data_IF_526125062199
#
_entry.id   IF_526125062199
#
_cell.length_a   1.000
_cell.length_b   1.000
_cell.length_c   1.000
_cell.angle_alpha   90.00
_cell.angle_beta   90.00
_cell.angle_gamma   90.00
#
_symmetry.space_group_name_H-M   'P 1'
#
loop_
_entity.id
_entity.type
_entity.pdbx_description
1 polymer ?
#
# COMPACT_ATOMS: atom_id res chain seq x y z
N UNK A 1 -33.03 -15.72 0.91
CA UNK A 1 -31.92 -15.77 2.14
C UNK A 1 -30.65 -15.23 1.74
N UNK A 2 -30.07 -16.60 1.00
CA UNK A 2 -28.48 -16.10 0.69
C UNK A 2 -28.14 -15.01 0.12
N UNK A 3 -29.10 -14.58 -1.14
CA UNK A 3 -28.57 -13.42 -1.57
C UNK A 3 -28.34 -11.98 -0.88
N UNK A 4 -29.43 -11.72 0.26
CA UNK A 4 -29.57 -10.65 1.19
C UNK A 4 -28.17 -11.31 2.17
N UNK A 5 -27.42 -12.23 2.57
CA UNK A 5 -26.53 -12.73 3.18
C UNK A 5 -25.22 -11.88 2.43
N UNK A 6 -25.36 -11.81 0.92
CA UNK A 6 -23.76 -12.14 -0.01
C UNK A 6 -24.07 -10.40 0.37
N UNK A 7 -25.33 -9.93 0.02
CA UNK A 7 -25.37 -8.77 -0.12
C UNK A 7 -24.70 -7.93 1.31
N UNK A 8 -24.73 -8.16 2.44
CA UNK A 8 -24.41 -7.54 3.50
C UNK A 8 -22.86 -8.17 3.41
N UNK A 9 -22.17 -9.19 3.37
CA UNK A 9 -21.12 -9.25 2.85
C UNK A 9 -20.56 -8.38 2.12
N UNK A 10 -20.67 -8.30 1.28
CA UNK A 10 -19.69 -6.93 0.19
C UNK A 10 -19.55 -5.79 1.01
N UNK A 11 -20.78 -5.19 1.59
CA UNK A 11 -20.95 -4.53 2.46
C UNK A 11 -19.98 -4.58 3.94
N UNK A 12 -19.88 -5.49 4.40
CA UNK A 12 -18.80 -5.33 5.64
C UNK A 12 -17.45 -5.82 4.55
N UNK A 13 -17.11 -6.37 3.42
CA UNK A 13 -16.03 -6.77 3.27
C UNK A 13 -15.80 -5.17 2.93
N UNK A 14 -16.18 -3.91 2.50
CA UNK A 14 -15.68 -2.62 2.57
C UNK A 14 -15.35 -2.34 3.71
N UNK A 15 -15.99 -2.07 4.57
CA UNK A 15 -16.18 -1.91 6.32
C UNK A 15 -14.39 -2.81 6.95
N UNK A 16 -14.53 -3.46 6.44
CA UNK A 16 -13.46 -4.43 6.81
C UNK A 16 -11.84 -4.41 5.85
N UNK A 17 -12.08 -3.79 4.77
CA UNK A 17 -10.73 -3.31 4.30
C UNK A 17 -10.15 -2.57 5.22
N UNK A 18 -10.80 -1.25 5.22
CA UNK A 18 -10.65 0.06 5.77
C UNK A 18 -10.63 -0.43 7.70
N UNK A 19 -11.22 -1.04 8.38
CA UNK A 19 -10.22 -1.75 9.57
C UNK A 19 -8.98 -2.75 9.24
N UNK A 20 -8.98 -3.22 8.12
CA UNK A 20 -7.50 -4.02 8.24
C UNK A 20 -6.59 -2.88 7.90
N UNK A 21 -6.63 -2.00 7.30
CA UNK A 21 -6.13 -0.85 6.90
C UNK A 21 -5.14 -0.96 7.99
N UNK A 22 -6.23 0.10 9.20
CA UNK A 22 -5.97 0.62 10.48
C UNK A 22 -4.81 -0.40 11.23
N UNK A 23 -5.62 -1.68 10.94
CA UNK A 23 -4.99 -3.16 12.08
C UNK A 23 -3.22 -3.28 11.27
N UNK A 24 -3.36 -3.48 9.76
CA UNK A 24 -2.02 -3.39 8.74
C UNK A 24 -1.10 -2.25 9.36
N UNK A 25 -1.62 -0.96 9.33
CA UNK A 25 -0.62 -0.37 9.66
C UNK A 25 0.97 -0.43 10.77
N UNK A 26 -0.31 -1.44 12.05
CA UNK A 26 0.85 -1.56 13.05
C UNK A 26 1.59 -2.56 12.59
N UNK A 27 1.30 -3.82 11.16
CA UNK A 27 2.01 -4.78 11.53
C UNK A 27 2.99 -3.90 10.04
N UNK A 28 2.87 -2.83 9.54
CA UNK A 28 3.30 -2.91 8.14
C UNK A 28 4.63 -2.10 8.88
N UNK A 29 5.00 -1.75 10.15
CA UNK A 29 6.18 -1.57 10.23
C UNK A 29 7.81 -1.84 10.35
N UNK A 30 6.96 -3.89 10.04
CA UNK A 30 8.13 -4.25 9.29
C UNK A 30 7.87 -4.96 7.62
N UNK A 31 7.40 -6.01 7.54
CA UNK A 31 6.69 -6.89 6.37
C UNK A 31 5.30 -6.76 6.82
N UNK A 32 4.75 -6.90 5.65
CA UNK A 32 3.65 -7.33 5.77
C UNK A 32 2.41 -7.71 4.51
N UNK A 33 2.16 -8.58 4.77
CA UNK A 33 1.54 -9.65 3.40
C UNK A 33 -0.33 -8.70 3.08
N UNK A 34 -0.05 -9.08 1.53
CA UNK A 34 -1.74 -8.78 1.30
C UNK A 34 -2.29 -9.48 0.33
N UNK A 35 -3.77 -9.95 0.75
CA UNK A 35 -4.59 -11.00 0.27
C UNK A 35 -4.92 -9.96 -1.22
N UNK A 36 -5.50 -10.55 -2.29
CA UNK A 36 -5.96 -10.08 -3.45
C UNK A 36 -7.42 -9.69 -2.94
N UNK A 37 -7.83 -8.35 -3.28
CA UNK A 37 -8.88 -8.00 -3.11
C UNK A 37 -8.78 -6.60 -1.80
N UNK A 38 -7.39 -6.82 -1.01
CA UNK A 38 -7.44 -6.16 0.35
C UNK A 38 -6.49 -5.05 -0.17
N UNK A 39 -6.18 -4.08 0.46
CA UNK A 39 -5.13 -2.95 1.09
C UNK A 39 -4.43 -2.89 1.86
N UNK A 40 -3.44 -2.58 1.68
CA UNK A 40 -2.49 -2.42 2.88
C UNK A 40 -1.99 -1.14 2.86
N UNK A 41 -1.89 -0.28 3.62
CA UNK A 41 -1.31 1.02 4.66
C UNK A 41 -0.33 0.87 4.98
N UNK A 42 0.88 1.94 4.22
CA UNK A 42 2.33 1.32 4.76
C UNK A 42 2.61 3.32 5.47
N UNK A 43 3.38 3.24 6.89
CA UNK A 43 3.80 4.62 7.25
C UNK A 43 5.28 3.99 6.37
N UNK A 44 5.32 5.78 5.80
CA UNK A 44 6.60 5.26 5.29
C UNK A 44 7.54 6.77 5.67
N UNK A 45 7.12 7.57 6.21
CA UNK A 45 7.51 8.36 7.65
C UNK A 45 6.28 9.40 7.63
N UNK A 46 6.86 10.80 8.78
CA UNK A 46 5.92 11.12 9.37
C UNK A 46 4.76 12.23 8.15
N UNK A 47 5.24 12.32 6.65
CA UNK A 47 4.78 12.96 6.05
C UNK A 47 4.59 12.56 4.55
N UNK A 48 4.47 11.18 4.61
CA UNK A 48 4.12 9.97 3.53
C UNK A 48 3.90 8.63 3.46
N UNK A 49 2.71 8.49 3.00
CA UNK A 49 2.24 7.24 3.96
C UNK A 49 1.79 6.29 2.36
N UNK A 50 1.49 5.11 2.08
CA UNK A 50 1.40 4.25 1.03
C UNK A 50 0.30 3.14 1.06
N UNK A 51 -0.47 3.08 -0.14
CA UNK A 51 -1.63 2.36 0.04
C UNK A 51 -1.60 1.33 -0.95
N UNK A 52 -1.31 -0.17 -0.60
CA UNK A 52 -0.90 -0.97 -1.84
C UNK A 52 -2.05 -2.06 -1.67
N UNK A 53 -2.52 -2.51 -3.04
CA UNK A 53 -3.29 -3.43 -3.18
C UNK A 53 -2.86 -4.21 -4.41
N UNK A 54 -3.77 -5.34 -4.75
CA UNK A 54 -3.46 -6.17 -6.31
C UNK A 54 -4.54 -7.01 -6.66
N UNK A 55 -4.75 -7.24 -7.88
CA UNK A 55 -5.67 -8.00 -8.44
C UNK A 55 -4.74 -8.72 -9.54
N UNK A 56 -5.38 -10.27 -9.56
CA UNK A 56 -4.79 -11.74 -10.45
C UNK A 56 -5.18 -11.53 -11.70
N UNK A 57 -4.77 -10.73 -12.40
CA UNK A 57 -5.06 -11.17 -13.53
C UNK A 57 -4.59 -12.29 -14.79
N UNK A 58 -5.01 -12.34 -16.18
CA UNK A 58 -4.36 -13.22 -16.91
C UNK A 58 -2.72 -13.09 -16.97
N UNK A 59 -2.09 -11.90 -17.51
CA UNK A 59 -1.08 -11.60 -17.63
C UNK A 59 0.11 -11.64 -16.39
N UNK A 60 -0.77 -11.45 -15.36
CA UNK A 60 0.21 -11.56 -13.85
C UNK A 60 -0.74 -10.88 -12.83
N UNK A 61 0.08 -10.71 -12.02
CA UNK A 61 -0.67 -9.75 -10.60
C UNK A 61 -0.59 -8.30 -11.04
N UNK A 62 -1.37 -7.53 -11.03
CA UNK A 62 -1.77 -6.14 -11.42
C UNK A 62 -1.89 -5.27 -9.93
N UNK A 63 -0.28 -5.02 -9.40
CA UNK A 63 -0.36 -4.02 -7.97
C UNK A 63 -0.12 -2.75 -8.19
N UNK A 64 -0.83 -1.97 -7.36
CA UNK A 64 -1.29 -0.63 -7.27
C UNK A 64 -0.72 -0.30 -5.91
N UNK A 65 0.03 0.90 -6.24
CA UNK A 65 0.66 1.50 -5.07
C UNK A 65 0.32 3.39 -5.19
N UNK A 66 -0.53 3.85 -4.49
CA UNK A 66 -0.45 4.82 -4.30
C UNK A 66 0.10 5.60 -3.33
N UNK A 67 0.78 6.60 -3.29
CA UNK A 67 1.82 7.43 -2.57
C UNK A 67 1.46 8.87 -2.53
N UNK A 68 1.28 9.32 -1.09
CA UNK A 68 0.75 10.17 -0.39
C UNK A 68 1.65 10.78 0.27
N UNK A 69 2.08 12.23 -0.27
CA UNK A 69 3.30 13.27 0.34
C UNK A 69 3.01 14.49 1.07
N UNK A 70 2.73 14.86 2.17
CA UNK A 70 2.53 16.08 2.61
C UNK A 70 3.75 17.15 2.10
N UNK A 71 3.43 18.01 1.14
CA UNK A 71 4.52 18.73 0.34
C UNK A 71 5.08 20.10 1.11
N UNK A 72 3.81 20.72 1.97
CA UNK A 72 3.66 21.81 2.22
C UNK A 72 2.46 21.76 3.33
N UNK A 73 3.04 22.91 4.58
CA UNK A 73 2.33 23.10 5.64
C UNK A 73 2.25 24.74 5.82
N UNK A 74 1.27 25.42 5.48
CA UNK A 74 0.75 27.01 5.62
C UNK A 74 -0.24 26.93 6.21
N UNK A 75 -0.01 27.28 7.58
CA UNK A 75 -1.30 27.78 9.00
C UNK A 75 -2.00 26.02 8.51
N UNK A 76 -3.56 26.77 8.33
CA UNK A 76 -4.37 25.10 8.28
C UNK A 76 -4.36 24.88 6.59
N UNK A 77 -3.46 25.40 6.27
CA UNK A 77 -4.06 24.22 4.69
C UNK A 77 -2.59 23.55 4.48
N UNK A 78 -2.64 22.39 4.03
CA UNK A 78 -2.15 20.93 3.77
C UNK A 78 -2.14 21.02 2.14
N UNK A 79 -0.58 21.02 1.46
CA UNK A 79 -0.30 20.60 -0.07
C UNK A 79 0.02 19.10 -0.30
N UNK A 80 -0.76 18.07 -0.79
CA UNK A 80 0.21 17.26 -0.98
C UNK A 80 0.36 16.56 -2.29
N UNK A 81 0.99 15.82 -2.70
CA UNK A 81 1.54 15.15 -3.39
C UNK A 81 0.88 13.74 -3.43
N UNK A 82 0.35 13.06 -4.50
CA UNK A 82 -0.24 11.84 -4.70
C UNK A 82 0.62 11.15 -6.13
N UNK A 83 1.02 10.32 -6.26
CA UNK A 83 1.75 9.29 -7.08
C UNK A 83 1.22 8.00 -7.25
N UNK A 84 0.53 7.52 -8.13
CA UNK A 84 -0.12 6.13 -8.40
C UNK A 84 0.89 5.47 -9.08
N UNK A 85 1.92 4.09 -8.71
CA UNK A 85 2.65 3.35 -9.28
C UNK A 85 1.41 2.14 -9.53
N UNK A 86 1.74 1.44 -10.98
CA UNK A 86 1.15 0.13 -11.46
C UNK A 86 2.48 -0.77 -12.32
N UNK A 87 2.53 -1.96 -11.41
CA UNK A 87 3.18 -3.11 -12.36
C UNK A 87 2.55 -4.38 -12.15
N UNK A 88 2.55 -5.16 -13.20
CA UNK A 88 2.58 -6.29 -13.22
C UNK A 88 3.57 -7.06 -13.04
N UNK A 89 3.60 -7.99 -11.81
CA UNK A 89 4.74 -9.09 -10.94
C UNK A 89 4.02 -10.55 -11.09
N UNK A 90 4.82 -11.25 -12.39
CA UNK A 90 4.92 -12.77 -12.39
C UNK A 90 5.57 -13.33 -10.89
N UNK A 91 5.53 -14.43 -10.65
CA UNK A 91 5.50 -15.01 -9.65
C UNK A 91 7.80 -14.82 -9.22
N UNK A 92 7.89 -14.65 -7.96
CA UNK A 92 8.71 -13.94 -7.69
C UNK A 92 9.31 -13.28 -8.17
N UNK A 93 8.88 -12.01 -8.52
CA UNK A 93 9.13 -10.50 -8.86
C UNK A 93 9.03 -9.81 -8.14
N UNK A 94 9.90 -8.74 -8.02
CA UNK A 94 9.28 -7.46 -6.77
C UNK A 94 9.86 -6.93 -7.98
N UNK A 95 9.34 -5.17 -6.86
CA UNK A 95 9.27 -3.86 -7.32
C UNK A 95 9.72 -2.88 -6.42
N UNK A 96 10.65 -1.83 -6.57
CA UNK A 96 10.85 -1.02 -5.92
C UNK A 96 10.91 0.07 -6.09
N UNK A 97 9.78 0.98 -4.79
CA UNK A 97 9.45 2.34 -5.16
C UNK A 97 10.22 3.16 -4.08
N UNK A 98 11.21 4.62 -5.09
CA UNK A 98 11.97 5.24 -3.91
C UNK A 98 10.57 6.00 -3.63
N UNK A 99 10.97 6.84 -2.75
CA UNK A 99 9.60 7.50 -1.88
C UNK A 99 10.33 9.09 -1.71
N UNK A 100 9.87 10.28 -2.63
CA UNK A 100 10.47 11.59 -2.14
C UNK A 100 11.06 11.21 -0.72
N UNK A 101 11.55 12.91 -0.28
CA UNK A 101 11.89 13.00 0.93
C UNK A 101 12.42 14.14 1.03
N UNK A 102 12.00 15.03 1.98
CA UNK A 102 12.46 16.02 2.17
C UNK A 102 13.80 16.42 2.80
N UNK A 103 14.73 17.63 2.30
CA UNK A 103 15.98 17.73 3.03
C UNK A 103 16.36 17.65 4.18
N UNK A 104 17.29 16.53 4.39
CA UNK A 104 17.66 16.35 5.86
C UNK A 104 16.54 14.84 6.33
N UNK A 105 15.95 14.26 6.12
CA UNK A 105 15.02 13.19 6.00
C UNK A 105 15.70 11.87 5.42
N UNK A 106 15.66 10.77 5.94
CA UNK A 106 16.42 9.58 5.10
C UNK A 106 15.59 9.26 4.21
N UNK A 107 15.84 8.77 3.35
CA UNK A 107 15.21 7.93 2.15
C UNK A 107 14.52 6.72 2.35
N UNK A 108 13.26 6.40 2.20
CA UNK A 108 12.77 5.73 2.11
C UNK A 108 12.20 5.02 0.79
N UNK A 109 12.45 3.20 0.96
CA UNK A 109 12.47 2.17 -0.10
C UNK A 109 11.21 1.19 -0.43
N UNK A 110 10.34 1.58 -0.76
CA UNK A 110 8.81 0.26 -0.65
C UNK A 110 9.49 -0.76 -1.55
N UNK A 111 9.57 -1.90 -1.04
CA UNK A 111 9.61 -3.19 -2.00
C UNK A 111 8.28 -3.78 -1.78
N UNK A 112 7.82 -4.27 -2.79
CA UNK A 112 6.61 -5.08 -3.57
C UNK A 112 7.10 -6.30 -4.04
N UNK A 113 6.87 -6.95 -3.19
CA UNK A 113 7.17 -8.60 -3.54
C UNK A 113 5.98 -9.81 -4.14
N UNK A 114 6.00 -10.38 -4.80
CA UNK A 114 4.91 -11.62 -5.32
C UNK A 114 5.70 -12.94 -4.80
N UNK A 115 5.01 -13.00 -3.75
CA UNK A 115 5.37 -14.61 -2.81
C UNK A 115 4.47 -15.27 -2.30
N UNK A 116 4.05 -16.55 -3.23
CA UNK A 116 3.02 -17.50 -3.33
C UNK A 116 1.76 -16.34 -3.33
N UNK A 117 1.00 -16.80 -2.73
CA UNK A 117 -0.22 -16.33 -3.02
C UNK A 117 -0.74 -14.75 -2.44
N UNK A 118 0.64 -14.48 -2.23
CA UNK A 118 0.31 -12.73 -1.21
C UNK A 118 1.52 -12.22 -1.98
N UNK A 119 1.19 -10.97 -2.08
CA UNK A 119 1.99 -9.64 -2.13
C UNK A 119 2.60 -8.88 -0.81
N UNK A 120 4.02 -9.09 -0.11
CA UNK A 120 4.79 -8.34 0.71
C UNK A 120 4.63 -6.95 0.36
N UNK A 121 5.06 -7.01 1.35
CA UNK A 121 5.74 -4.76 1.52
C UNK A 121 6.13 -4.40 2.46
N UNK A 122 7.76 -4.27 2.16
CA UNK A 122 8.09 -4.01 2.97
C UNK A 122 8.59 -2.54 2.71
N UNK A 123 9.19 -1.65 4.01
CA UNK A 123 9.77 -0.66 3.76
C UNK A 123 11.00 -0.72 4.44
N UNK A 124 11.96 -0.30 3.34
CA UNK A 124 13.31 -0.56 3.35
C UNK A 124 14.25 0.59 3.94
N UNK A 125 15.03 1.01 4.54
CA UNK A 125 15.46 2.54 4.17
C UNK A 125 16.70 2.76 2.84
N UNK A 126 16.55 3.47 2.19
CA UNK A 126 17.28 4.16 1.16
C UNK A 126 18.89 4.04 1.24
N UNK A 127 19.58 3.85 0.36
CA UNK A 127 20.79 4.51 0.64
C UNK A 127 20.85 5.81 1.51
N UNK A 128 22.14 6.12 2.37
CA UNK A 128 22.81 7.29 2.92
C UNK A 128 22.72 8.41 2.38
#
# INVERSE_FOLDING_TARGET
MTSFMRAAGLAGLLAVVLATATADLRAAQGNSAVHEGQAIATELSPNASAVTYWVSESDGWHVVTTVDTVISRNGDAEQHAVVRFSSVLLPGQSQLISVPFAIGEQQQVLRIRRLGDQIEVAKIPGPA
#
